data_IF_060769779003
#
_entry.id   IF_060769779003
#
_cell.length_a   1.000
_cell.length_b   1.000
_cell.length_c   1.000
_cell.angle_alpha   90.00
_cell.angle_beta   90.00
_cell.angle_gamma   90.00
#
_symmetry.space_group_name_H-M   'P 1'
#
loop_
_entity.id
_entity.type
_entity.pdbx_description
1 polymer ?
#
# COMPACT_ATOMS: atom_id res chain seq x y z
N UNK A 1 11.81 -26.72 -14.83
CA UNK A 1 10.22 -26.24 -15.60
C UNK A 1 10.73 -25.22 -16.81
N UNK A 2 10.18 -26.05 -18.06
CA UNK A 2 10.11 -25.32 -18.88
C UNK A 2 10.26 -23.86 -19.00
N UNK A 3 10.52 -22.98 -19.82
CA UNK A 3 10.84 -21.89 -20.22
C UNK A 3 9.30 -21.16 -20.15
N UNK A 4 8.46 -21.99 -20.72
CA UNK A 4 6.88 -21.39 -20.89
C UNK A 4 5.78 -21.50 -20.12
N UNK A 5 6.09 -22.66 -18.74
CA UNK A 5 5.67 -22.52 -17.42
C UNK A 5 5.98 -21.57 -16.33
N UNK A 6 7.08 -20.83 -16.43
CA UNK A 6 7.73 -19.89 -15.94
C UNK A 6 6.52 -18.89 -16.51
N UNK A 7 6.89 -18.05 -17.58
CA UNK A 7 6.03 -17.37 -18.32
C UNK A 7 4.61 -17.69 -18.20
N UNK A 8 4.16 -18.66 -17.72
CA UNK A 8 2.66 -18.70 -17.69
C UNK A 8 2.33 -18.42 -15.83
N UNK A 9 3.07 -18.96 -15.39
CA UNK A 9 3.32 -18.40 -13.93
C UNK A 9 3.35 -16.37 -13.51
N UNK A 10 4.53 -16.23 -14.01
CA UNK A 10 4.43 -14.82 -14.43
C UNK A 10 3.59 -14.45 -14.61
N UNK A 11 2.29 -14.49 -15.91
CA UNK A 11 1.15 -13.60 -16.17
C UNK A 11 0.33 -13.75 -14.95
N UNK A 12 0.32 -15.18 -14.53
CA UNK A 12 -1.06 -15.40 -13.19
C UNK A 12 -0.68 -14.27 -12.29
N UNK A 13 0.67 -14.32 -11.84
CA UNK A 13 1.29 -13.30 -10.93
C UNK A 13 0.42 -11.76 -11.00
N UNK A 14 1.36 -11.39 -12.27
CA UNK A 14 0.85 -9.86 -12.98
C UNK A 14 -0.65 -9.47 -12.84
N UNK A 15 -1.48 -10.74 -13.00
CA UNK A 15 -3.48 -10.84 -13.30
C UNK A 15 -3.68 -10.26 -11.32
N UNK A 16 -2.95 -11.19 -11.13
CA UNK A 16 -3.22 -10.94 -9.35
C UNK A 16 -2.33 -10.07 -8.59
N UNK A 17 -1.43 -9.22 -9.22
CA UNK A 17 -1.12 -8.21 -8.73
C UNK A 17 -2.62 -6.97 -9.55
N UNK A 18 -2.55 -7.12 -10.60
CA UNK A 18 -3.58 -5.73 -10.74
C UNK A 18 -4.85 -6.00 -9.92
N UNK A 19 -5.26 -7.45 -9.61
CA UNK A 19 -6.57 -7.48 -8.73
C UNK A 19 -6.36 -7.02 -7.40
N UNK A 20 -5.35 -7.08 -6.56
CA UNK A 20 -4.54 -6.51 -5.15
C UNK A 20 -5.17 -4.58 -5.87
N UNK A 21 -4.35 -4.42 -6.76
CA UNK A 21 -4.24 -3.03 -6.93
C UNK A 21 -5.88 -2.24 -7.03
N UNK A 22 -6.24 -3.39 -7.92
CA UNK A 22 -7.97 -2.28 -8.06
C UNK A 22 -8.53 -2.83 -6.15
N UNK A 23 -8.39 -3.55 -5.86
CA UNK A 23 -9.07 -3.92 -4.52
C UNK A 23 -8.14 -2.38 -3.58
N UNK A 24 -7.14 -2.36 -3.62
CA UNK A 24 -6.34 -1.25 -2.66
C UNK A 24 -6.78 0.20 -3.43
N UNK A 25 -7.24 -0.03 -4.38
CA UNK A 25 -7.99 1.32 -4.82
C UNK A 25 -9.22 1.49 -4.50
N UNK A 26 -9.83 0.60 -4.39
CA UNK A 26 -11.42 0.57 -4.13
C UNK A 26 -11.68 0.44 -2.44
N UNK A 27 -10.64 0.11 -1.74
CA UNK A 27 -10.50 0.20 -0.16
C UNK A 27 -10.44 1.60 0.03
N UNK A 28 -9.16 2.13 -0.62
CA UNK A 28 -8.43 4.00 -0.78
C UNK A 28 -9.42 4.29 -0.55
N UNK A 29 -10.50 4.20 -1.78
CA UNK A 29 -11.71 5.37 -2.34
C UNK A 29 -12.40 5.46 -1.43
N UNK A 30 -12.59 4.06 -0.52
CA UNK A 30 -14.35 4.05 0.16
C UNK A 30 -13.71 4.34 1.78
N UNK A 31 -12.42 4.03 2.41
CA UNK A 31 -11.78 4.45 3.31
C UNK A 31 -11.12 5.55 3.87
N UNK A 32 -10.46 5.96 2.76
CA UNK A 32 -9.47 7.23 3.07
C UNK A 32 -9.73 8.46 3.75
N UNK A 33 -11.21 8.98 3.23
CA UNK A 33 -11.72 9.59 3.87
C UNK A 33 -12.05 9.69 5.20
N UNK A 34 -12.89 8.91 5.31
CA UNK A 34 -12.99 8.06 7.22
C UNK A 34 -11.93 8.32 8.02
N UNK A 35 -10.43 7.59 7.33
CA UNK A 35 -9.30 7.34 8.25
C UNK A 35 -8.52 8.58 8.34
N UNK A 36 -8.31 9.80 6.94
CA UNK A 36 -7.79 10.41 7.04
C UNK A 36 -8.93 11.46 7.86
N UNK A 37 -9.94 11.62 8.01
CA UNK A 37 -10.77 12.58 9.16
C UNK A 37 -10.60 12.08 10.51
N UNK A 38 -10.20 10.89 10.59
CA UNK A 38 -9.47 10.50 12.22
C UNK A 38 -8.22 10.51 12.39
N UNK A 39 -7.28 11.12 11.31
CA UNK A 39 -5.98 11.37 11.60
C UNK A 39 -5.81 12.77 11.16
N UNK A 40 -6.84 13.55 11.96
CA UNK A 40 -6.79 15.35 11.00
C UNK A 40 -6.01 16.23 11.95
N UNK A 41 -5.56 15.20 13.14
CA UNK A 41 -4.26 16.46 13.79
C UNK A 41 -2.92 15.74 13.74
N UNK A 42 -2.30 14.95 12.62
CA UNK A 42 -0.72 14.52 12.00
C UNK A 42 -1.14 15.48 11.18
N UNK A 43 -0.18 16.32 10.97
CA UNK A 43 0.36 17.10 9.77
C UNK A 43 1.10 16.28 8.52
N UNK A 44 2.03 15.42 9.00
CA UNK A 44 2.37 14.83 7.89
C UNK A 44 1.09 14.10 6.82
N UNK A 45 0.09 13.60 7.07
CA UNK A 45 -1.31 13.44 6.72
C UNK A 45 -1.92 14.03 6.63
N UNK A 46 -2.21 15.50 6.94
CA UNK A 46 -2.96 16.56 6.00
C UNK A 46 -2.10 17.70 5.01
N UNK A 47 -0.43 17.38 5.13
CA UNK A 47 0.55 17.82 3.95
C UNK A 47 0.39 16.89 2.81
N UNK A 48 0.07 15.33 3.26
CA UNK A 48 0.17 14.27 1.85
C UNK A 48 -1.23 14.70 1.48
N UNK A 49 -2.49 15.18 1.92
CA UNK A 49 -3.60 15.15 1.36
C UNK A 49 -3.74 16.50 0.25
N UNK A 50 -3.08 17.44 1.13
CA UNK A 50 -3.21 18.97 0.33
C UNK A 50 -2.11 18.23 -1.06
N UNK A 51 -1.12 18.00 -1.05
CA UNK A 51 -0.22 17.33 -2.02
C UNK A 51 -0.75 16.45 -3.21
N UNK A 52 -1.48 15.56 -2.96
CA UNK A 52 -2.32 14.65 -3.91
C UNK A 52 -4.06 14.79 -4.18
N UNK A 53 -4.23 16.16 -3.39
CA UNK A 53 -5.48 16.84 -3.53
C UNK A 53 -5.76 16.89 -4.60
N UNK A 54 -5.18 17.31 -5.58
CA UNK A 54 -5.22 17.40 -7.77
C UNK A 54 -5.27 16.36 -8.46
N UNK A 55 -4.87 15.20 -7.68
CA UNK A 55 -4.06 13.93 -8.20
C UNK A 55 -5.65 13.05 -8.59
N UNK A 56 -6.57 13.44 -8.20
CA UNK A 56 -7.89 12.67 -8.25
C UNK A 56 -8.02 11.73 -7.59
N UNK A 57 -8.46 10.21 -8.39
CA UNK A 57 -8.50 8.71 -8.49
C UNK A 57 -7.00 8.43 -8.15
N UNK A 58 -5.69 8.44 -9.03
CA UNK A 58 -4.30 8.34 -8.34
C UNK A 58 -3.72 8.86 -6.98
N UNK A 59 -4.40 10.09 -6.55
CA UNK A 59 -4.69 10.86 -5.49
C UNK A 59 -4.98 9.89 -4.35
N UNK A 60 -5.78 9.74 -4.12
CA UNK A 60 -6.55 8.86 -3.57
C UNK A 60 -5.39 7.51 -3.00
N UNK A 61 -4.77 6.79 -4.32
CA UNK A 61 -4.27 5.69 -4.09
C UNK A 61 -3.04 6.07 -3.50
N UNK A 62 -2.39 6.88 -3.78
CA UNK A 62 -1.56 7.40 -3.11
C UNK A 62 -0.88 8.06 -1.48
N UNK A 63 -2.12 8.37 -1.48
CA UNK A 63 -2.50 8.77 -0.10
C UNK A 63 -2.91 7.67 0.73
N UNK A 64 -3.29 6.51 0.60
CA UNK A 64 -3.55 5.22 0.80
C UNK A 64 -2.50 4.58 1.25
N UNK A 65 -2.01 4.70 0.23
CA UNK A 65 -0.14 3.92 0.22
C UNK A 65 0.45 4.29 1.46
N UNK A 66 0.51 6.12 1.27
CA UNK A 66 1.64 6.69 2.48
C UNK A 66 1.16 6.61 3.98
N UNK A 67 -0.47 6.06 4.26
CA UNK A 67 -1.23 5.75 5.37
C UNK A 67 -0.66 4.88 5.69
N UNK A 68 -0.58 3.61 4.69
CA UNK A 68 -0.38 2.38 5.24
C UNK A 68 1.06 2.11 5.32
N UNK A 69 1.99 3.16 5.01
CA UNK A 69 3.14 3.06 5.46
C UNK A 69 3.63 3.25 6.58
N UNK A 70 2.64 4.54 7.14
CA UNK A 70 2.89 5.11 8.41
C UNK A 70 1.76 4.31 9.21
N UNK A 71 1.28 3.63 8.77
CA UNK A 71 0.14 2.18 9.93
C UNK A 71 0.94 1.23 10.13
N UNK A 72 2.36 0.61 8.97
CA UNK A 72 3.06 -0.68 9.55
C UNK A 72 4.18 0.15 10.28
N UNK A 73 4.46 1.57 10.32
CA UNK A 73 6.25 1.60 11.08
C UNK A 73 5.55 3.25 11.58
N UNK A 74 4.33 3.06 12.77
CA UNK A 74 4.27 4.09 13.48
C UNK A 74 4.67 5.25 14.45
N UNK A 75 5.75 4.44 15.15
CA UNK A 75 6.82 4.44 15.99
C UNK A 75 8.12 5.27 15.70
N UNK A 76 8.64 4.91 13.92
CA UNK A 76 9.74 4.99 13.21
C UNK A 76 9.18 6.90 13.05
N UNK A 77 7.73 6.96 12.48
CA UNK A 77 7.25 8.45 12.34
C UNK A 77 7.05 8.85 13.02
N UNK A 78 6.55 8.44 14.17
CA UNK A 78 6.15 9.21 15.70
C UNK A 78 7.78 9.72 16.72
N UNK A 79 8.87 9.05 16.65
CA UNK A 79 9.97 9.74 17.08
C UNK A 79 10.86 10.81 15.97
N UNK A 80 10.07 10.62 14.93
CA UNK A 80 10.41 11.74 13.86
C UNK A 80 9.71 12.83 14.29
N UNK A 81 8.80 13.08 14.68
CA UNK A 81 7.81 14.10 15.21
C UNK A 81 7.00 14.12 13.52
N UNK A 82 7.17 13.28 12.70
CA UNK A 82 6.22 13.72 11.69
C UNK A 82 5.03 13.14 11.78
N UNK A 83 4.04 12.52 12.95
CA UNK A 83 2.92 11.53 13.13
C UNK A 83 2.70 11.66 14.68
N UNK A 84 1.59 12.01 14.82
CA UNK A 84 1.14 11.72 16.15
C UNK A 84 0.50 10.70 16.75
N UNK A 85 1.93 10.00 17.31
CA UNK A 85 1.33 8.28 17.86
C UNK A 85 0.37 8.33 18.89
N UNK A 86 -0.85 9.24 19.48
CA UNK A 86 -1.66 8.94 20.16
C UNK A 86 -3.05 8.80 19.06
N UNK A 87 -3.15 9.74 18.11
CA UNK A 87 -4.38 9.49 17.09
C UNK A 87 -3.82 7.92 16.77
N UNK A 88 -2.75 7.38 16.12
CA UNK A 88 -2.64 6.49 15.48
C UNK A 88 -2.91 5.11 16.67
N UNK A 89 -2.62 5.14 18.16
CA UNK A 89 -3.40 4.18 18.95
C UNK A 89 -4.39 4.27 19.09
N UNK A 90 -5.54 5.24 18.52
CA UNK A 90 -6.97 5.31 18.53
C UNK A 90 -7.76 4.88 17.66
N UNK A 91 -7.02 4.84 16.56
CA UNK A 91 -7.07 3.73 15.27
C UNK A 91 -7.74 2.67 15.19
N UNK A 92 -8.94 2.53 15.70
CA UNK A 92 -9.40 0.77 15.28
C UNK A 92 -8.51 0.01 14.42
N UNK A 93 -7.82 -1.21 15.41
CA UNK A 93 -7.31 -2.17 14.56
C UNK A 93 -7.87 -2.91 12.77
N UNK A 94 -9.16 -2.58 12.73
CA UNK A 94 -9.57 -3.20 11.54
C UNK A 94 -9.13 -2.28 10.29
N UNK A 95 -9.11 -1.20 10.24
CA UNK A 95 -8.54 -0.12 9.42
C UNK A 95 -7.09 -0.29 9.13
N UNK A 96 -6.23 -0.22 10.37
CA UNK A 96 -5.00 -0.68 9.91
C UNK A 96 -4.37 -2.32 8.98
N UNK A 97 -5.35 -3.03 9.89
CA UNK A 97 -5.49 -4.53 8.83
C UNK A 97 -6.14 -4.01 7.33
N UNK A 98 -6.59 -3.41 7.25
CA UNK A 98 -7.44 -3.30 6.04
C UNK A 98 -6.75 -2.97 5.05
N UNK A 99 -5.75 -1.58 5.18
CA UNK A 99 -4.90 -1.48 4.38
C UNK A 99 -3.45 -2.12 4.38
N UNK A 100 -3.02 -2.31 5.90
CA UNK A 100 -1.07 -3.25 5.34
C UNK A 100 -1.74 -4.56 5.03
N UNK A 101 -2.71 -5.13 5.02
CA UNK A 101 -2.98 -6.45 3.98
C UNK A 101 -2.73 -6.65 2.34
N UNK A 102 -3.54 -5.74 1.85
CA UNK A 102 -3.35 -5.90 0.27
C UNK A 102 -1.72 -4.95 0.29
N UNK A 103 -1.32 -4.27 0.80
CA UNK A 103 -0.03 -3.01 0.66
C UNK A 103 0.99 -4.35 1.06
N UNK A 104 0.67 -5.31 1.76
CA UNK A 104 1.69 -6.47 2.10
C UNK A 104 1.86 -7.72 0.97
N UNK A 105 0.63 -8.02 0.83
CA UNK A 105 0.39 -8.90 -0.78
C UNK A 105 0.70 -8.58 -1.67
N UNK A 106 0.52 -7.00 -2.22
CA UNK A 106 1.23 -6.94 -3.28
C UNK A 106 2.57 -6.55 -3.67
N UNK A 107 3.29 -6.37 -2.27
CA UNK A 107 4.95 -6.25 -1.80
C UNK A 107 5.41 -7.86 -2.04
N UNK A 108 4.87 -8.61 -2.03
CA UNK A 108 5.20 -10.27 -1.74
C UNK A 108 5.42 -10.66 -3.03
N UNK A 109 4.19 -10.28 -3.52
CA UNK A 109 3.58 -10.25 -5.65
C UNK A 109 4.83 -10.12 -5.76
N UNK A 110 5.32 -8.70 -6.22
CA UNK A 110 6.03 -8.19 -6.45
C UNK A 110 7.86 -8.93 -6.10
N UNK A 111 8.07 -8.62 -5.36
CA UNK A 111 9.23 -9.77 -4.92
C UNK A 111 9.25 -10.96 -5.26
N UNK A 112 8.17 -11.78 -5.61
CA UNK A 112 8.05 -13.05 -6.05
C UNK A 112 8.50 -13.05 -7.52
N UNK A 113 7.55 -11.95 -8.36
CA UNK A 113 7.59 -11.77 -9.48
C UNK A 113 9.41 -11.73 -9.91
N UNK A 114 9.76 -10.64 -9.39
CA UNK A 114 11.44 -9.98 -9.45
C UNK A 114 12.17 -11.47 -9.67
N UNK A 115 12.18 -12.40 -8.32
CA UNK A 115 12.73 -13.38 -8.14
C UNK A 115 12.41 -14.32 -9.59
N UNK A 116 11.12 -14.32 -9.64
CA UNK A 116 11.03 -15.25 -10.90
C UNK A 116 11.76 -14.65 -12.21
N UNK A 117 11.68 -13.17 -12.64
CA UNK A 117 12.46 -12.66 -13.52
C UNK A 117 14.08 -12.97 -13.63
N UNK A 118 14.27 -12.56 -12.31
CA UNK A 118 15.66 -12.73 -12.03
C UNK A 118 15.96 -14.25 -12.36
N UNK A 119 15.64 -15.19 -12.08
CA UNK A 119 15.84 -16.78 -12.04
C UNK A 119 15.53 -17.32 -13.65
N UNK A 120 14.73 -16.37 -14.29
CA UNK A 120 14.37 -16.79 -15.96
C UNK A 120 15.74 -16.30 -16.47
N UNK A 121 16.39 -15.01 -16.28
CA UNK A 121 17.33 -14.36 -16.86
C UNK A 121 18.75 -14.92 -16.38
N UNK A 122 19.09 -15.89 -15.19
CA UNK A 122 20.48 -16.48 -15.15
C UNK A 122 20.29 -18.15 -15.24
N UNK A 123 18.67 -18.46 -15.39
CA UNK A 123 19.07 -19.76 -15.96
C UNK A 123 18.96 -20.28 -17.43
N UNK A 124 18.69 -18.96 -18.24
CA UNK A 124 18.41 -19.20 -19.72
C UNK A 124 20.25 -18.36 -20.62
#
# INVERSE_FOLDING_TARGET
MTSAQIDLFSGFILIAIGLVLVAMMLIAHIYIEAIESRLSNCSYIEDNKRVWSNAGLLGKVMRGGIISMVLIMPKMHAKRGLVDAQELSRLPKRYRYLLMMPFIVCCFLLVFLIALSLGQKYLV
#
